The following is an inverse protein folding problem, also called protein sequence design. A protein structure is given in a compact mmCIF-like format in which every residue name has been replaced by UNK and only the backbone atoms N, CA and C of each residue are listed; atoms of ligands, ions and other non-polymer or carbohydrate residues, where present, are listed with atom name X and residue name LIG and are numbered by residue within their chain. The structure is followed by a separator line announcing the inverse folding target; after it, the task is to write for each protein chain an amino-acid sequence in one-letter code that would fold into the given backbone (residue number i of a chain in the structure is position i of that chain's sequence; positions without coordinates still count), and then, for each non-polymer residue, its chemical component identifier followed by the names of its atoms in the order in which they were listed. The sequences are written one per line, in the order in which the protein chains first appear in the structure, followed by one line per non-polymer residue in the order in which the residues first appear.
data_IF_969988346620
#
_entry.id   IF_969988346620
#
_cell.length_a   1.000
_cell.length_b   1.000
_cell.length_c   1.000
_cell.angle_alpha   90.00
_cell.angle_beta   90.00
_cell.angle_gamma   90.00
#
_symmetry.space_group_name_H-M   'P 1'
#
loop_
_entity.id
_entity.type
_entity.pdbx_description
1 polymer ?
#
# COMPACT_ATOMS: atom_id res chain seq x y z
N UNK A 1 9.11 51.34 -30.07
CA UNK A 1 8.53 49.59 -29.91
C UNK A 1 9.69 48.71 -31.11
N UNK A 2 10.75 48.38 -30.45
CA UNK A 2 10.94 47.48 -31.93
C UNK A 2 9.90 45.89 -32.10
N UNK A 3 9.20 45.87 -33.70
CA UNK A 3 8.47 44.76 -33.96
C UNK A 3 9.21 43.38 -34.11
N UNK A 4 8.65 42.99 -33.51
CA UNK A 4 9.15 41.28 -33.65
C UNK A 4 9.03 40.98 -34.85
N UNK A 5 9.59 40.12 -35.38
CA UNK A 5 9.77 39.81 -36.42
C UNK A 5 8.40 38.52 -36.28
N UNK A 6 7.59 38.27 -37.53
CA UNK A 6 6.84 37.21 -37.21
C UNK A 6 7.39 35.68 -37.33
N UNK A 7 8.72 35.71 -38.17
CA UNK A 7 8.95 34.34 -38.03
C UNK A 7 9.84 33.83 -36.89
N UNK A 8 10.14 35.21 -35.76
CA UNK A 8 10.90 34.72 -34.73
C UNK A 8 9.85 34.15 -33.71
N UNK A 9 8.41 35.12 -33.32
CA UNK A 9 7.40 34.49 -32.67
C UNK A 9 7.13 33.43 -33.35
N UNK A 10 6.78 32.64 -34.64
CA UNK A 10 6.55 31.16 -34.63
C UNK A 10 7.75 30.65 -34.47
N UNK A 11 9.13 30.50 -34.33
CA UNK A 11 10.30 29.65 -33.97
C UNK A 11 9.48 29.45 -32.13
N UNK A 12 9.39 30.84 -31.70
CA UNK A 12 9.19 30.74 -30.38
C UNK A 12 8.15 29.91 -29.96
N UNK A 13 7.08 29.71 -30.27
CA UNK A 13 5.65 29.01 -30.44
C UNK A 13 5.77 27.68 -30.31
N UNK A 14 6.76 27.21 -31.35
CA UNK A 14 7.09 25.38 -31.89
C UNK A 14 7.98 25.22 -30.42
N UNK A 15 8.78 26.10 -29.97
CA UNK A 15 9.90 25.47 -29.19
C UNK A 15 9.55 25.61 -27.81
N UNK A 16 8.15 26.17 -27.35
CA UNK A 16 7.24 26.35 -26.08
C UNK A 16 6.53 25.06 -26.38
N UNK A 17 5.81 24.85 -27.48
CA UNK A 17 5.02 23.67 -27.54
C UNK A 17 6.14 22.50 -27.70
N UNK A 18 7.21 22.38 -28.28
CA UNK A 18 7.78 21.57 -27.93
C UNK A 18 8.61 20.56 -26.42
N UNK A 19 8.88 22.10 -25.86
CA UNK A 19 8.93 22.02 -24.05
C UNK A 19 7.82 21.51 -24.02
N UNK A 20 6.42 21.56 -24.19
CA UNK A 20 5.02 21.47 -22.72
C UNK A 20 4.99 20.21 -23.42
N UNK A 21 5.03 19.91 -24.54
CA UNK A 21 4.87 18.09 -24.57
C UNK A 21 6.13 17.47 -24.30
N UNK A 22 7.27 17.62 -24.02
CA UNK A 22 8.77 16.92 -23.17
C UNK A 22 8.15 16.77 -22.22
N UNK A 23 7.29 17.90 -21.02
CA UNK A 23 7.33 17.77 -19.90
C UNK A 23 5.97 17.24 -19.41
N UNK A 24 5.27 17.00 -20.25
CA UNK A 24 4.45 15.94 -20.21
C UNK A 24 4.82 14.67 -19.99
N UNK A 25 5.59 14.26 -20.96
CA UNK A 25 6.45 12.91 -20.75
C UNK A 25 6.73 12.43 -19.51
N UNK A 26 7.50 13.54 -18.53
CA UNK A 26 8.34 12.85 -18.07
C UNK A 26 7.75 12.79 -16.45
N UNK A 27 6.74 13.69 -16.67
CA UNK A 27 5.66 13.32 -15.62
C UNK A 27 4.79 11.82 -15.36
N UNK A 28 5.07 11.23 -16.96
CA UNK A 28 3.99 9.92 -17.16
C UNK A 28 5.43 8.51 -16.94
N UNK A 29 6.19 9.49 -16.88
CA UNK A 29 7.33 8.34 -17.36
C UNK A 29 7.88 7.95 -16.21
N UNK A 30 7.42 8.03 -15.13
CA UNK A 30 7.64 7.15 -13.02
C UNK A 30 6.44 5.89 -13.54
N UNK A 31 6.68 5.17 -14.22
CA UNK A 31 6.27 3.59 -14.11
C UNK A 31 5.65 3.79 -12.56
N UNK A 32 4.34 3.71 -12.60
CA UNK A 32 3.51 3.47 -11.07
C UNK A 32 4.31 1.94 -10.52
N UNK A 33 4.33 2.29 -9.61
CA UNK A 33 5.02 0.75 -8.64
C UNK A 33 3.78 -0.06 -7.97
N UNK A 34 3.98 -0.78 -8.56
CA UNK A 34 2.51 -1.87 -8.08
C UNK A 34 3.43 -3.20 -7.51
N UNK A 35 3.57 -3.29 -6.39
CA UNK A 35 3.59 -4.31 -5.62
C UNK A 35 3.20 -6.05 -6.43
N UNK A 36 4.67 -6.48 -6.78
CA UNK A 36 3.79 -7.50 -7.34
C UNK A 36 3.34 -7.39 -9.15
N UNK A 37 3.06 -6.25 -9.52
CA UNK A 37 2.47 -6.39 -10.56
C UNK A 37 3.91 -5.85 -11.70
N UNK A 38 4.41 -4.44 -11.55
CA UNK A 38 5.31 -4.10 -12.18
C UNK A 38 6.47 -3.46 -11.18
N UNK A 39 6.81 -4.15 -9.92
CA UNK A 39 7.87 -4.51 -8.84
C UNK A 39 7.62 -5.13 -8.26
N UNK A 40 9.21 -6.10 -7.90
CA UNK A 40 8.92 -7.09 -6.80
C UNK A 40 8.25 -6.95 -5.75
N UNK A 41 7.35 -7.82 -5.55
CA UNK A 41 6.61 -7.86 -4.04
C UNK A 41 7.46 -8.00 -2.99
N UNK A 42 7.87 -7.08 -2.23
CA UNK A 42 8.61 -7.06 -0.76
C UNK A 42 7.47 -7.81 0.17
N UNK A 43 6.49 -7.97 -0.40
CA UNK A 43 5.52 -8.24 0.93
C UNK A 43 4.58 -9.45 0.90
N UNK A 44 4.70 -10.53 0.01
CA UNK A 44 4.57 -11.42 -0.47
C UNK A 44 3.71 -12.36 0.50
N UNK A 45 3.74 -12.09 1.72
CA UNK A 45 3.08 -12.49 2.82
C UNK A 45 2.17 -11.88 3.54
N UNK A 46 1.87 -10.35 3.11
CA UNK A 46 1.41 -9.33 3.65
C UNK A 46 1.62 -8.93 5.10
N UNK A 47 0.32 -9.47 5.96
CA UNK A 47 0.43 -9.24 7.69
C UNK A 47 2.18 -9.34 8.30
N UNK A 48 2.32 -10.21 7.90
CA UNK A 48 3.81 -10.99 8.95
C UNK A 48 4.71 -10.60 8.51
N UNK A 49 5.20 -9.97 6.80
CA UNK A 49 6.26 -9.27 6.13
C UNK A 49 6.55 -7.88 7.17
N UNK A 50 5.61 -7.34 7.73
CA UNK A 50 5.78 -6.10 8.58
C UNK A 50 5.79 -6.53 10.16
N UNK A 51 4.79 -7.18 10.15
CA UNK A 51 4.78 -7.65 11.49
C UNK A 51 5.46 -8.46 11.86
N UNK A 52 6.75 -8.27 12.31
CA UNK A 52 8.13 -8.84 12.65
C UNK A 52 8.56 -8.37 13.66
N UNK A 53 9.60 -9.01 14.39
CA UNK A 53 10.88 -8.44 14.90
C UNK A 53 11.82 -7.58 13.93
N UNK A 54 11.88 -6.43 14.36
CA UNK A 54 12.61 -5.10 13.67
C UNK A 54 12.86 -4.18 14.57
N UNK A 55 14.52 -3.74 14.62
CA UNK A 55 15.04 -2.92 15.01
C UNK A 55 15.10 -2.74 16.61
N UNK A 56 15.76 -4.17 17.14
CA UNK A 56 14.72 -4.35 18.70
C UNK A 56 13.47 -4.51 19.26
N UNK A 57 12.64 -4.02 18.27
CA UNK A 57 11.31 -3.73 18.83
C UNK A 57 10.88 -5.33 18.37
N UNK A 58 9.29 -5.43 19.05
CA UNK A 58 8.67 -7.00 18.38
C UNK A 58 7.17 -6.10 18.19
N UNK A 59 6.64 -6.33 16.71
CA UNK A 59 6.00 -5.63 16.17
C UNK A 59 4.89 -6.65 15.77
N UNK A 60 5.56 -8.18 15.63
CA UNK A 60 4.39 -9.19 15.70
C UNK A 60 2.93 -9.13 16.16
N UNK A 61 1.69 -9.78 15.45
CA UNK A 61 0.62 -9.64 15.65
C UNK A 61 0.23 -9.85 16.89
N UNK A 62 0.27 -11.08 17.36
CA UNK A 62 0.48 -11.45 18.84
C UNK A 62 0.40 -10.43 19.60
N UNK A 63 2.32 -10.05 19.82
CA UNK A 63 2.67 -9.06 20.90
C UNK A 63 1.58 -7.32 20.18
N UNK A 64 1.47 -6.74 19.88
CA UNK A 64 0.64 -5.56 19.16
C UNK A 64 -0.75 -5.78 19.73
N UNK A 65 -1.49 -7.16 19.34
CA UNK A 65 -2.47 -7.54 19.71
C UNK A 65 -2.74 -7.80 21.11
N UNK A 66 -2.37 -8.04 21.68
CA UNK A 66 -2.61 -8.51 23.24
C UNK A 66 -2.25 -6.82 24.24
N UNK A 67 -1.26 -5.86 23.52
CA UNK A 67 -0.77 -4.90 24.50
C UNK A 67 -2.87 -4.11 24.21
N UNK A 68 -2.99 -3.95 22.88
CA UNK A 68 -4.48 -3.51 22.47
C UNK A 68 -5.84 -4.07 23.16
N UNK A 69 -5.08 -5.34 24.37
CA UNK A 69 -6.73 -5.66 25.08
C UNK A 69 -7.08 -6.97 23.78
N UNK A 70 -6.75 -7.17 23.02
CA UNK A 70 -7.29 -8.94 21.90
C UNK A 70 -7.19 -9.95 22.59
N UNK A 71 -7.96 -10.76 22.55
CA UNK A 71 -7.68 -12.45 23.43
C UNK A 71 -6.39 -12.79 22.49
N UNK A 72 -6.18 -13.97 23.39
CA UNK A 72 -5.05 -14.54 22.90
C UNK A 72 -5.10 -15.39 21.50
N UNK A 73 -4.40 -14.91 20.78
CA UNK A 73 -4.75 -15.60 19.34
C UNK A 73 -3.51 -16.76 19.26
N UNK A 74 -2.45 -16.80 20.21
CA UNK A 74 -1.32 -17.28 19.87
C UNK A 74 -1.89 -19.33 19.76
N UNK A 75 -2.67 -19.92 19.90
CA UNK A 75 -3.02 -21.06 19.93
C UNK A 75 -4.20 -21.33 18.73
N UNK A 76 -5.07 -20.29 18.26
CA UNK A 76 -5.83 -20.29 17.22
C UNK A 76 -5.50 -19.42 16.07
N UNK A 77 -5.12 -18.88 15.77
CA UNK A 77 -4.44 -18.40 14.74
C UNK A 77 -3.01 -18.86 13.92
N UNK A 78 -3.16 -19.80 12.82
CA UNK A 78 -2.15 -20.03 12.22
C UNK A 78 -1.42 -19.42 10.79
N UNK A 79 -2.38 -18.79 10.16
CA UNK A 79 -1.94 -17.83 9.41
C UNK A 79 -2.79 -16.82 9.38
N UNK A 80 -2.37 -15.49 8.88
CA UNK A 80 -2.57 -14.22 8.84
C UNK A 80 -2.63 -13.85 7.82
N UNK A 81 -3.84 -12.96 7.45
CA UNK A 81 -5.28 -12.75 8.50
C UNK A 81 -6.00 -13.54 8.21
N UNK A 82 -6.02 -15.20 7.27
CA UNK A 82 -7.05 -16.01 7.52
C UNK A 82 -7.67 -16.78 8.61
N UNK A 83 -6.81 -16.71 9.71
CA UNK A 83 -7.20 -16.67 11.28
C UNK A 83 -7.87 -16.37 11.67
N UNK A 84 -7.87 -14.67 11.45
CA UNK A 84 -8.51 -14.13 12.09
C UNK A 84 -9.85 -13.95 11.85
N UNK A 85 -9.97 -13.90 10.55
CA UNK A 85 -12.11 -14.60 10.21
C UNK A 85 -13.12 -15.37 11.03
N UNK A 86 -12.40 -16.15 11.62
CA UNK A 86 -13.02 -17.01 12.30
C UNK A 86 -13.42 -16.27 13.60
N UNK A 87 -12.85 -14.81 13.67
CA UNK A 87 -13.57 -14.18 14.58
C UNK A 87 -14.24 -12.68 14.46
N UNK A 88 -13.43 -12.44 13.15
CA UNK A 88 -13.68 -11.27 12.43
C UNK A 88 -14.34 -10.98 11.50
N UNK A 89 -15.74 -11.98 11.20
CA UNK A 89 -16.51 -12.23 9.83
C UNK A 89 -17.68 -10.87 9.75
N UNK A 90 -17.55 -10.76 8.82
CA UNK A 90 -18.62 -9.62 8.53
C UNK A 90 -19.75 -9.80 9.57
N UNK A 91 -20.28 -8.63 10.11
CA UNK A 91 -21.47 -8.84 11.16
C UNK A 91 -21.12 -9.74 12.39
N UNK A 92 -20.24 -9.67 12.62
CA UNK A 92 -19.72 -10.58 14.11
C UNK A 92 -19.49 -9.31 15.10
N UNK A 93 -20.16 -9.06 16.90
CA UNK A 93 -19.75 -8.45 17.26
C UNK A 93 -17.83 -7.91 17.60
N UNK A 94 -17.11 -8.41 17.05
CA UNK A 94 -15.87 -8.19 16.90
C UNK A 94 -15.86 -7.26 15.64
N UNK A 95 -16.67 -6.86 14.96
CA UNK A 95 -16.54 -6.19 13.66
C UNK A 95 -15.13 -6.65 12.74
N UNK A 96 -15.71 -6.44 11.53
CA UNK A 96 -15.45 -7.21 10.45
C UNK A 96 -13.89 -6.66 10.36
N UNK A 97 -13.17 -7.39 9.54
CA UNK A 97 -11.69 -7.56 10.07
C UNK A 97 -11.41 -6.32 8.68
N UNK A 98 -11.72 -5.79 7.65
CA UNK A 98 -11.74 -5.42 6.83
C UNK A 98 -11.42 -4.13 7.28
N UNK A 99 -12.70 -3.00 7.99
CA UNK A 99 -12.96 -2.37 8.84
C UNK A 99 -11.91 -1.94 9.49
N UNK A 100 -11.58 -3.36 10.99
CA UNK A 100 -10.74 -2.86 11.74
C UNK A 100 -9.11 -2.83 11.17
N UNK A 101 -8.25 -3.64 10.18
CA UNK A 101 -7.11 -3.10 9.29
C UNK A 101 -7.46 -2.11 9.05
N UNK A 102 -8.07 -1.67 8.22
CA UNK A 102 -8.14 -0.50 7.39
C UNK A 102 -8.11 0.95 8.46
N UNK A 103 -8.33 1.26 9.47
CA UNK A 103 -9.02 1.84 10.41
C UNK A 103 -7.35 2.15 10.92
N UNK A 104 -7.01 1.15 11.40
CA UNK A 104 -5.68 1.07 12.17
C UNK A 104 -4.82 1.61 11.26
N UNK A 105 -4.72 1.27 10.16
CA UNK A 105 -3.30 1.67 8.88
C UNK A 105 -3.76 3.16 8.32
N UNK A 106 -4.93 3.17 8.20
CA UNK A 106 -4.96 5.06 7.84
C UNK A 106 -5.60 6.06 8.78
N UNK A 107 -5.75 5.36 10.06
CA UNK A 107 -6.22 6.62 11.08
C UNK A 107 -5.04 7.66 11.06
N UNK A 108 -5.30 8.71 11.43
CA UNK A 108 -4.00 10.10 11.50
C UNK A 108 -2.55 10.01 10.55
N UNK A 109 -3.10 10.17 9.29
CA UNK A 109 -2.46 9.85 8.30
C UNK A 109 -1.37 10.35 8.17
N UNK A 110 -1.10 11.90 8.80
CA UNK A 110 0.13 12.07 8.97
C UNK A 110 1.10 11.67 10.03
N UNK A 111 0.51 10.62 10.78
CA UNK A 111 1.72 9.91 11.78
C UNK A 111 1.46 8.60 11.66
N UNK A 112 0.87 8.09 10.29
CA UNK A 112 0.75 6.49 10.75
C UNK A 112 1.38 5.81 9.32
N UNK A 113 2.05 5.04 10.06
CA UNK A 113 3.51 4.62 9.62
C UNK A 113 3.41 3.70 8.48
N UNK A 114 1.79 3.26 7.79
CA UNK A 114 1.75 2.55 7.22
C UNK A 114 2.14 3.14 5.56
N UNK A 115 1.01 4.91 6.05
CA UNK A 115 0.97 6.29 5.18
C UNK A 115 2.09 6.03 4.73
N UNK A 116 3.10 6.91 5.75
CA UNK A 116 4.45 7.83 5.95
C UNK A 116 5.68 6.47 5.72
N UNK A 117 5.08 5.74 5.39
CA UNK A 117 6.28 4.77 4.82
C UNK A 117 6.29 3.66 3.98
N UNK A 118 4.79 3.56 3.88
CA UNK A 118 4.62 1.93 2.71
C UNK A 118 3.61 3.37 1.94
N UNK A 119 3.28 4.52 1.65
CA UNK A 119 2.52 5.40 1.01
C UNK A 119 1.16 5.06 0.88
N UNK A 120 0.40 4.02 2.00
CA UNK A 120 -0.66 3.62 1.67
C UNK A 120 -0.68 2.30 0.62
N UNK A 121 0.45 1.82 0.25
CA UNK A 121 -0.16 0.64 -0.83
C UNK A 121 -0.64 -0.16 -0.79
N UNK A 122 -1.93 -0.23 -1.36
CA UNK A 122 -3.08 -1.24 -1.06
C UNK A 122 -1.99 -2.84 -1.70
N UNK A 123 -1.23 -2.96 -2.19
CA UNK A 123 -0.60 -3.87 -2.88
C UNK A 123 0.54 -4.48 -1.94
N UNK A 124 0.81 -4.14 -0.48
CA UNK A 124 1.59 -4.38 0.68
C UNK A 124 0.53 -5.69 1.51
N UNK A 125 -0.60 -5.35 1.18
CA UNK A 125 -2.42 -6.44 1.77
C UNK A 125 -2.66 -7.45 0.82
N UNK A 126 -2.90 -6.70 -0.05
CA UNK A 126 -4.06 -6.90 -1.37
C UNK A 126 -2.81 -7.87 -2.44
N UNK A 127 -3.38 -8.76 -3.20
CA UNK A 127 -2.77 -9.48 -4.53
C UNK A 127 -3.85 -9.13 -5.61
N UNK A 128 -3.43 -8.64 -6.62
CA UNK A 128 -4.49 -8.51 -8.27
C UNK A 128 -4.30 -10.20 -8.94
N UNK A 129 -4.72 -10.83 -9.04
CA UNK A 129 -4.92 -11.39 -10.06
C UNK A 129 -5.72 -10.68 -11.61
N UNK A 130 -4.23 -10.46 -12.39
CA UNK A 130 -4.42 -9.95 -13.82
C UNK A 130 -5.07 -10.80 -14.91
N UNK A 131 -5.28 -11.95 -14.41
CA UNK A 131 -6.08 -12.67 -15.69
C UNK A 131 -7.74 -12.69 -15.32
N UNK A 132 -7.84 -12.58 -14.11
CA UNK A 132 -9.06 -12.23 -13.73
C UNK A 132 -9.57 -10.97 -13.59
N UNK A 133 -8.67 -10.02 -12.62
CA UNK A 133 -8.94 -9.35 -11.87
C UNK A 133 -9.33 -9.61 -10.59
N UNK A 134 -9.87 -9.98 -10.12
CA UNK A 134 -9.85 -10.61 -9.08
C UNK A 134 -9.06 -10.08 -8.07
N UNK A 135 -9.50 -9.32 -6.96
CA UNK A 135 -8.10 -9.15 -5.95
C UNK A 135 -9.18 -9.66 -4.73
N UNK A 136 -7.74 -10.34 -3.67
CA UNK A 136 -7.48 -11.45 -2.90
C UNK A 136 -6.21 -10.37 -1.83
N UNK A 137 -6.71 -11.11 -0.78
CA UNK A 137 -5.44 -10.89 0.60
C UNK A 137 -5.05 -11.64 0.51
N UNK A 138 -3.02 -11.21 0.27
CA UNK A 138 -2.25 -11.98 0.95
C UNK A 138 -1.98 -12.56 2.40
N UNK A 139 -1.97 -13.91 2.72
CA UNK A 139 -1.86 -14.68 4.04
C UNK A 139 -0.37 -15.16 4.09
N UNK A 140 0.11 -15.04 5.41
CA UNK A 140 1.06 -15.78 5.85
C UNK A 140 1.09 -16.78 6.96
N UNK A 141 2.08 -17.82 7.40
CA UNK A 141 1.81 -18.38 8.48
C UNK A 141 2.62 -17.57 9.55
N UNK A 142 2.07 -17.66 10.51
CA UNK A 142 2.30 -17.06 11.96
C UNK A 142 3.58 -16.86 11.81
N UNK A 143 4.34 -15.68 12.76
CA UNK A 143 5.63 -15.62 13.20
C UNK A 143 6.10 -15.48 14.78
N UNK A 144 4.55 -16.12 15.18
CA UNK A 144 4.97 -16.05 17.13
C UNK A 144 4.87 -17.06 17.57
#
# INVERSE_FOLDING_TARGET
MKRIRPGLLTVLVIVCMFIAVSSVSWAQQGQLKLSGITVKDEHPNGCVDCHKVAGGNDYRLSTELKAAGHPDITKVVNSAPDGCLMCHKTGAKAGALNQRVHKVHFQNPTQNAFVTNYNGDCLNCHKLDLATGSMTIKSGAKNW
#
